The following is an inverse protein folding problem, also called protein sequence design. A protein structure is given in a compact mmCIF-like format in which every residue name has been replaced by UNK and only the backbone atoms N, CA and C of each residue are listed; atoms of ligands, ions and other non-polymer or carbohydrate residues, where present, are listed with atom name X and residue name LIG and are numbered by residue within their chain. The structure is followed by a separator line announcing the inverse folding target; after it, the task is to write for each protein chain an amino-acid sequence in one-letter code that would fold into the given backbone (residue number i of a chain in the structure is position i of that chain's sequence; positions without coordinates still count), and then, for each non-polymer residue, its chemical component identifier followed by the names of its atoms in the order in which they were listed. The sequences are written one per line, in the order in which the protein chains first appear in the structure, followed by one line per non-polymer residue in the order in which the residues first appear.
data_IF_642800660153
#
_entry.id   IF_642800660153
#
_cell.length_a   1.000
_cell.length_b   1.000
_cell.length_c   1.000
_cell.angle_alpha   90.00
_cell.angle_beta   90.00
_cell.angle_gamma   90.00
#
_symmetry.space_group_name_H-M   'P 1'
#
loop_
_entity.id
_entity.type
_entity.pdbx_description
1 polymer ?
#
# COMPACT_ATOMS: atom_id res chain seq x y z
N UNK A 1 -16.71 0.82 7.14
CA UNK A 1 -15.32 0.90 7.21
C UNK A 1 -14.61 1.39 8.61
N UNK A 2 -14.78 3.26 9.10
CA UNK A 2 -14.94 3.54 10.54
C UNK A 2 -14.92 2.75 11.81
N UNK A 3 -16.26 2.03 10.95
CA UNK A 3 -16.51 0.81 12.59
C UNK A 3 -15.66 -0.36 12.66
N UNK A 4 -15.12 -0.61 11.68
CA UNK A 4 -13.56 -1.64 12.03
C UNK A 4 -12.31 -0.97 13.09
N UNK A 5 -12.58 0.20 13.00
CA UNK A 5 -11.62 0.49 13.88
C UNK A 5 -11.93 0.42 15.66
N UNK A 6 -10.97 -0.51 16.11
CA UNK A 6 -11.42 -0.93 17.13
C UNK A 6 -9.94 -1.80 17.93
N UNK A 7 -10.07 -1.70 19.06
CA UNK A 7 -8.75 -2.69 19.82
C UNK A 7 -8.83 -3.90 19.39
N UNK A 8 -7.59 -4.63 19.02
CA UNK A 8 -6.43 -4.28 18.88
C UNK A 8 -5.66 -3.31 18.70
N UNK A 9 -6.44 -3.25 17.18
CA UNK A 9 -5.97 -1.93 16.16
C UNK A 9 -6.29 -2.19 14.68
N UNK A 10 -6.06 -1.46 13.68
CA UNK A 10 -6.66 -1.35 12.47
C UNK A 10 -5.43 -1.52 11.51
N UNK A 11 -4.91 -2.15 10.81
CA UNK A 11 -4.14 -2.25 9.35
C UNK A 11 -5.77 -1.96 8.12
N UNK A 12 -5.80 -0.84 7.69
CA UNK A 12 -6.43 -0.20 6.35
C UNK A 12 -5.60 -0.34 4.84
N UNK A 13 -6.22 -1.57 4.04
CA UNK A 13 -5.50 -1.21 2.32
C UNK A 13 -6.60 -0.32 1.80
N UNK A 14 -6.24 0.34 0.71
CA UNK A 14 -7.00 1.52 0.45
C UNK A 14 -6.27 2.70 -0.24
N UNK A 15 -6.92 3.00 -1.28
CA UNK A 15 -6.48 4.50 -1.75
C UNK A 15 -6.96 5.92 -1.43
N UNK A 16 -7.79 5.95 -0.19
CA UNK A 16 -8.11 7.25 0.61
C UNK A 16 -7.83 7.09 2.01
N UNK A 17 -7.76 6.24 1.99
CA UNK A 17 -7.64 5.67 3.57
C UNK A 17 -6.94 6.48 4.83
N UNK A 18 -5.44 7.17 4.29
CA UNK A 18 -4.77 8.12 4.91
C UNK A 18 -5.35 9.73 4.73
N UNK A 19 -5.72 9.87 3.63
CA UNK A 19 -6.65 11.30 3.29
C UNK A 19 -7.73 11.37 3.91
N UNK A 20 -9.17 10.46 3.68
CA UNK A 20 -10.83 10.44 3.92
C UNK A 20 -10.91 10.23 4.78
N UNK A 21 -10.45 8.66 4.95
CA UNK A 21 -11.18 7.72 6.14
C UNK A 21 -10.78 7.37 7.73
N UNK A 22 -8.90 7.72 7.32
CA UNK A 22 -8.40 7.92 9.08
C UNK A 22 -7.36 9.06 8.73
N UNK A 23 -7.84 10.16 8.53
CA UNK A 23 -7.18 11.04 8.18
C UNK A 23 -6.01 11.31 9.70
N UNK A 24 -6.24 10.69 10.79
CA UNK A 24 -5.81 10.93 11.99
C UNK A 24 -4.66 9.60 12.43
N UNK A 25 -4.80 9.02 11.44
CA UNK A 25 -3.58 7.68 11.39
C UNK A 25 -2.63 7.72 11.63
N UNK A 26 -1.87 7.40 12.91
CA UNK A 26 -1.02 7.26 13.61
C UNK A 26 0.67 7.07 12.61
N UNK A 27 0.48 5.97 11.46
CA UNK A 27 1.40 5.74 10.57
C UNK A 27 0.42 5.39 9.50
N UNK A 28 0.75 6.47 8.30
CA UNK A 28 0.49 6.21 6.88
C UNK A 28 1.34 6.08 6.06
N UNK A 29 1.37 4.71 5.18
CA UNK A 29 2.21 4.64 3.85
C UNK A 29 1.40 5.00 2.56
N UNK A 30 2.08 5.66 2.27
CA UNK A 30 1.74 5.46 0.20
C UNK A 30 2.80 4.38 0.01
N UNK A 31 2.35 2.97 -0.38
CA UNK A 31 3.29 2.27 -1.27
C UNK A 31 2.89 2.12 -2.62
N UNK A 32 4.50 1.83 -3.03
CA UNK A 32 4.40 2.19 -4.72
C UNK A 32 5.03 1.43 -4.99
N UNK A 33 4.88 0.50 -6.83
CA UNK A 33 6.07 0.03 -7.22
C UNK A 33 5.67 0.61 -8.93
N UNK A 34 6.47 0.40 -9.81
CA UNK A 34 6.80 0.36 -11.18
C UNK A 34 5.95 -0.47 -11.88
N UNK A 35 5.00 -0.29 -13.05
CA UNK A 35 3.99 -1.17 -13.63
C UNK A 35 4.52 -2.52 -13.86
N UNK A 36 5.86 -2.46 -14.14
CA UNK A 36 6.22 -3.60 -14.72
C UNK A 36 6.77 -4.43 -13.82
N UNK A 37 7.30 -4.30 -12.48
CA UNK A 37 6.67 -4.81 -11.31
C UNK A 37 5.63 -5.40 -10.95
N UNK A 38 4.90 -4.67 -10.26
CA UNK A 38 3.02 -4.94 -10.98
C UNK A 38 2.50 -5.88 -11.54
N UNK A 39 3.04 -6.06 -12.78
CA UNK A 39 2.50 -6.70 -13.76
C UNK A 39 3.41 -8.34 -13.53
N UNK A 40 4.74 -8.37 -13.45
CA UNK A 40 5.14 -9.45 -13.42
C UNK A 40 4.64 -10.03 -12.02
N UNK A 41 4.61 -9.83 -10.95
CA UNK A 41 4.26 -9.96 -9.56
C UNK A 41 2.47 -10.63 -9.73
N UNK A 42 1.66 -10.34 -10.62
CA UNK A 42 0.62 -10.42 -11.10
C UNK A 42 0.60 -11.87 -12.00
N UNK A 43 1.42 -11.29 -13.12
CA UNK A 43 1.42 -13.02 -13.78
C UNK A 43 1.70 -13.59 -12.91
N UNK A 44 3.25 -13.77 -12.24
CA UNK A 44 3.54 -15.07 -11.69
C UNK A 44 2.36 -15.50 -10.51
N UNK A 45 1.55 -14.79 -10.28
CA UNK A 45 0.64 -15.25 -9.47
C UNK A 45 -0.41 -16.11 -10.11
N UNK A 46 -1.29 -15.29 -11.62
CA UNK A 46 -1.79 -16.67 -12.32
C UNK A 46 -1.31 -17.68 -12.69
N UNK A 47 0.12 -17.37 -12.69
CA UNK A 47 0.61 -18.83 -13.60
C UNK A 47 0.24 -19.56 -12.22
N UNK A 48 0.50 -19.67 -11.12
CA UNK A 48 0.64 -20.12 -9.90
C UNK A 48 -0.51 -20.87 -9.40
N UNK A 49 -1.87 -20.11 -10.22
CA UNK A 49 -2.89 -20.96 -10.28
C UNK A 49 -3.56 -21.27 -11.62
N UNK A 50 -2.34 -21.92 -12.29
CA UNK A 50 -3.32 -22.29 -13.45
C UNK A 50 -3.73 -21.40 -14.66
N UNK A 51 -3.69 -20.10 -14.29
CA UNK A 51 -4.28 -18.97 -15.30
C UNK A 51 -3.44 -18.85 -16.16
N UNK A 52 -3.67 -18.85 -17.41
CA UNK A 52 -2.84 -18.58 -18.50
C UNK A 52 -3.27 -17.19 -18.53
N UNK A 53 -2.18 -15.91 -18.60
CA UNK A 53 -2.10 -14.44 -18.97
C UNK A 53 -1.31 -13.84 -19.16
N UNK A 54 -1.14 -12.59 -20.11
CA UNK A 54 -0.56 -11.97 -21.09
C UNK A 54 0.18 -10.88 -20.25
N UNK A 55 1.71 -11.24 -20.13
CA UNK A 55 2.16 -9.94 -19.42
C UNK A 55 1.87 -8.61 -19.84
N UNK A 56 2.12 -8.24 -20.71
CA UNK A 56 1.96 -6.86 -21.74
C UNK A 56 0.78 -6.51 -21.32
N UNK A 57 -0.72 -7.22 -21.33
CA UNK A 57 -1.53 -6.99 -21.24
C UNK A 57 -2.05 -6.25 -19.89
N UNK A 58 -1.07 -7.32 -18.67
CA UNK A 58 -1.85 -6.83 -17.51
C UNK A 58 -0.69 -5.63 -17.56
N UNK A 59 0.16 -5.26 -17.72
CA UNK A 59 0.87 -4.19 -18.02
C UNK A 59 0.14 -2.71 -18.32
N UNK A 60 0.21 -2.62 -19.41
CA UNK A 60 -0.97 -2.19 -20.02
C UNK A 60 -2.10 -1.30 -19.02
N UNK A 61 -3.01 -2.41 -18.76
CA UNK A 61 -4.09 -2.23 -18.03
C UNK A 61 -3.95 -1.39 -16.67
N UNK A 62 -2.46 -2.01 -15.78
CA UNK A 62 -2.12 -1.48 -14.60
C UNK A 62 -1.83 -0.10 -14.96
N UNK A 63 -1.34 0.55 -16.11
CA UNK A 63 -0.39 1.67 -16.53
C UNK A 63 -1.76 2.38 -16.64
N UNK A 64 -3.26 1.93 -17.32
CA UNK A 64 -3.98 2.69 -17.81
C UNK A 64 -4.95 3.08 -16.34
N UNK A 65 -5.06 1.99 -15.83
CA UNK A 65 -5.64 2.01 -14.53
C UNK A 65 -4.72 3.10 -13.58
N UNK A 66 -3.24 3.21 -13.20
CA UNK A 66 -2.86 4.03 -12.34
C UNK A 66 -3.16 5.80 -12.67
N UNK A 67 -3.43 5.54 -14.15
CA UNK A 67 -3.44 6.92 -14.69
C UNK A 67 -4.72 7.35 -14.82
N UNK A 68 -5.70 6.66 -14.60
CA UNK A 68 -7.39 7.26 -14.36
C UNK A 68 -7.37 7.25 -12.47
N UNK A 69 -6.52 6.63 -12.07
CA UNK A 69 -7.03 7.01 -10.25
C UNK A 69 -5.97 7.98 -9.58
N UNK A 70 -5.16 8.41 -10.21
CA UNK A 70 -4.34 9.98 -10.32
C UNK A 70 -4.94 11.33 -10.83
N UNK A 71 -5.61 10.88 -11.68
CA UNK A 71 -6.39 11.74 -12.88
C UNK A 71 -7.93 11.76 -12.42
N UNK A 72 -8.29 11.44 -11.79
CA UNK A 72 -9.95 11.35 -11.18
C UNK A 72 -10.47 12.21 -10.29
N UNK A 73 -11.51 12.85 -10.74
CA UNK A 73 -11.75 14.47 -10.24
C UNK A 73 -12.28 14.02 -8.48
N UNK A 74 -12.64 12.90 -7.75
CA UNK A 74 -12.88 12.39 -6.56
C UNK A 74 -12.15 11.77 -6.44
N UNK A 75 -11.70 11.89 -4.91
CA UNK A 75 -10.67 10.94 -4.45
C UNK A 75 -9.37 10.46 -4.61
N UNK A 76 -8.68 11.39 -5.59
CA UNK A 76 -7.65 11.01 -6.62
C UNK A 76 -6.34 10.39 -5.54
N UNK A 77 -5.23 9.04 -5.94
CA UNK A 77 -4.80 8.28 -5.71
C UNK A 77 -3.66 9.78 -5.14
N UNK A 78 -3.27 10.35 -4.49
CA UNK A 78 -2.31 11.43 -3.30
C UNK A 78 -1.83 10.72 -2.34
N UNK A 79 -0.60 10.87 -2.15
CA UNK A 79 -0.28 10.09 -0.68
C UNK A 79 -0.63 11.68 0.21
N UNK A 80 -1.06 11.00 1.30
CA UNK A 80 -0.95 11.84 2.82
C UNK A 80 0.02 13.17 2.55
N UNK A 81 0.03 14.22 3.04
CA UNK A 81 1.05 14.78 3.13
C UNK A 81 2.09 14.42 4.38
N UNK A 82 1.56 13.94 5.28
CA UNK A 82 2.28 12.95 6.46
C UNK A 82 2.42 11.48 5.77
N UNK A 83 1.63 11.17 5.09
CA UNK A 83 2.74 9.81 4.27
C UNK A 83 3.85 9.69 4.25
N UNK A 84 4.53 8.69 4.55
CA UNK A 84 5.69 8.18 4.28
C UNK A 84 5.58 6.95 3.09
N UNK A 85 6.49 7.40 1.85
CA UNK A 85 6.07 6.82 0.68
C UNK A 85 7.17 6.18 0.69
N UNK A 86 7.17 4.58 0.13
CA UNK A 86 7.62 3.41 -0.09
C UNK A 86 7.34 2.83 -1.28
N UNK A 87 8.65 2.59 -1.85
CA UNK A 87 8.85 2.29 -3.24
C UNK A 87 8.97 1.04 -3.47
N UNK A 88 8.47 -0.24 -3.18
CA UNK A 88 9.24 -1.45 -2.88
C UNK A 88 9.37 -2.08 -4.38
N UNK A 89 9.59 -1.59 -5.86
CA UNK A 89 9.78 -2.21 -7.07
C UNK A 89 11.14 -2.71 -6.76
N UNK A 90 11.71 -2.62 -6.26
CA UNK A 90 13.12 -3.42 -5.97
C UNK A 90 13.23 -4.09 -4.36
N UNK A 91 12.26 -4.42 -3.94
CA UNK A 91 12.26 -4.80 -2.68
C UNK A 91 11.51 -6.05 -2.60
N UNK A 92 11.96 -7.08 -1.47
CA UNK A 92 11.05 -8.51 -1.49
C UNK A 92 9.96 -7.93 -0.44
N UNK A 93 9.46 -9.28 0.05
CA UNK A 93 7.97 -9.01 0.91
C UNK A 93 8.45 -8.86 2.17
N UNK A 94 9.39 -9.34 2.70
CA UNK A 94 10.05 -9.34 3.43
C UNK A 94 10.61 -8.03 3.69
N UNK A 95 11.44 -7.51 3.19
CA UNK A 95 12.17 -6.12 3.16
C UNK A 95 11.13 -5.13 3.30
N UNK A 96 9.97 -4.79 2.58
CA UNK A 96 8.96 -3.95 2.36
C UNK A 96 8.61 -3.91 4.02
N UNK A 97 7.91 -5.54 4.17
CA UNK A 97 7.70 -5.36 5.87
C UNK A 97 8.15 -4.93 6.89
N UNK A 98 9.41 -5.09 6.67
CA UNK A 98 10.45 -4.74 7.96
C UNK A 98 10.65 -3.29 7.85
N UNK A 99 10.50 -2.64 6.90
CA UNK A 99 10.64 -1.26 6.57
C UNK A 99 8.99 -0.71 7.61
N UNK A 100 7.91 -1.38 6.81
CA UNK A 100 6.55 -0.50 7.98
C UNK A 100 6.52 -1.13 9.40
N UNK A 101 6.93 -2.33 9.29
CA UNK A 101 7.25 -2.16 11.25
C UNK A 101 7.77 -1.42 11.75
N UNK A 102 9.54 -1.18 11.06
CA UNK A 102 10.48 -0.15 11.76
C UNK A 102 9.93 1.16 11.55
N UNK A 103 8.82 1.87 10.85
CA UNK A 103 8.46 3.11 10.81
C UNK A 103 7.32 2.80 12.11
N UNK A 104 6.48 1.82 12.34
CA UNK A 104 5.71 1.48 13.29
C UNK A 104 5.92 1.80 14.46
N UNK A 105 7.61 1.13 14.67
CA UNK A 105 7.63 0.77 16.50
C UNK A 105 8.71 2.42 16.39
N UNK A 106 9.43 2.95 15.51
CA UNK A 106 10.03 4.38 15.75
C UNK A 106 8.71 5.35 16.24
N UNK A 107 7.52 5.15 15.54
CA UNK A 107 6.29 6.00 15.72
C UNK A 107 5.79 6.37 16.87
N UNK A 108 5.70 4.92 17.52
CA UNK A 108 5.50 4.53 18.94
C UNK A 108 6.37 4.79 19.98
N UNK A 109 5.50 5.83 20.80
CA UNK A 109 6.35 6.22 22.06
C UNK A 109 6.90 4.94 23.00
N UNK A 110 7.89 4.78 23.37
CA UNK A 110 8.29 3.82 24.42
C UNK A 110 7.29 4.05 25.60
N UNK A 111 6.28 3.04 25.79
CA UNK A 111 5.49 2.64 27.01
C UNK A 111 6.50 1.91 27.38
N UNK A 112 8.13 1.91 28.29
CA UNK A 112 8.63 1.49 29.03
C UNK A 112 7.48 0.92 30.37
N UNK A 113 6.33 -0.04 30.03
CA UNK A 113 6.17 -0.54 31.27
C UNK A 113 6.54 -1.29 31.53
N UNK A 114 7.66 -1.46 32.60
CA UNK A 114 7.58 -1.08 33.85
C UNK A 114 6.36 -1.58 34.71
N UNK A 115 6.66 -3.05 34.82
CA UNK A 115 6.76 -4.07 35.90
C UNK A 115 6.45 -4.90 35.43
#
# INVERSE_FOLDING_TARGET
QKAFRGLPGLVADGRDMGTVIFPDAALKVFLTATAAERAERRHKQLIQKGISANLDEICADLEARDLRDRTRAVSPLVPAADARKLDNSALTIEESMDTVLGWWVEGWPHVIAGH
#
